data_IF_673001318619
#
_entry.id   IF_673001318619
#
_cell.length_a   1.000
_cell.length_b   1.000
_cell.length_c   1.000
_cell.angle_alpha   90.00
_cell.angle_beta   90.00
_cell.angle_gamma   90.00
#
_symmetry.space_group_name_H-M   'P 1'
#
loop_
_entity.id
_entity.type
_entity.pdbx_description
1 polymer ?
#
# COMPACT_ATOMS: atom_id res chain seq x y z
N UNK A 1 -38.55 -47.96 56.98
CA UNK A 1 -37.50 -46.74 57.12
C UNK A 1 -36.61 -47.01 55.64
N UNK A 2 -37.04 -45.98 54.65
CA UNK A 2 -36.21 -45.95 53.16
C UNK A 2 -35.29 -44.94 53.50
N UNK A 3 -33.97 -45.50 53.00
CA UNK A 3 -32.28 -44.51 53.67
C UNK A 3 -32.69 -43.84 51.89
N UNK A 4 -33.01 -42.90 51.72
CA UNK A 4 -33.01 -41.87 50.09
C UNK A 4 -31.27 -41.63 50.15
N UNK A 5 -31.37 -42.02 48.98
CA UNK A 5 -29.38 -41.86 48.64
C UNK A 5 -29.25 -40.30 47.98
N UNK A 6 -28.10 -39.73 49.61
CA UNK A 6 -27.69 -38.39 49.25
C UNK A 6 -26.27 -38.47 48.65
N UNK A 7 -26.08 -39.55 47.76
CA UNK A 7 -25.24 -39.76 46.84
C UNK A 7 -24.75 -39.35 45.98
N UNK A 8 -26.52 -38.66 45.22
CA UNK A 8 -26.66 -38.30 43.50
C UNK A 8 -26.29 -36.62 43.67
N UNK A 9 -27.06 -36.11 44.25
CA UNK A 9 -26.92 -34.71 44.97
C UNK A 9 -25.73 -33.80 44.58
N UNK A 10 -24.79 -34.42 45.25
CA UNK A 10 -23.82 -33.46 45.25
C UNK A 10 -22.68 -33.75 44.42
N UNK A 11 -22.51 -34.81 43.41
CA UNK A 11 -22.27 -34.92 42.26
C UNK A 11 -22.80 -33.89 41.00
N UNK A 12 -23.96 -34.18 40.58
CA UNK A 12 -24.90 -33.34 39.69
C UNK A 12 -24.34 -31.52 40.18
N UNK A 13 -24.23 -31.15 41.44
CA UNK A 13 -24.04 -30.07 41.79
C UNK A 13 -22.26 -29.63 41.50
N UNK A 14 -21.36 -30.68 41.55
CA UNK A 14 -19.99 -30.20 40.88
C UNK A 14 -19.99 -30.26 39.78
N UNK A 15 -20.63 -31.08 38.94
CA UNK A 15 -20.67 -31.09 37.37
C UNK A 15 -21.43 -30.00 37.12
N UNK A 16 -22.59 -29.42 37.60
CA UNK A 16 -22.83 -27.98 37.11
C UNK A 16 -21.94 -26.76 37.16
N UNK A 17 -21.40 -26.49 38.40
CA UNK A 17 -20.59 -25.59 38.93
C UNK A 17 -19.11 -25.96 38.03
N UNK A 18 -18.61 -26.84 37.05
CA UNK A 18 -17.73 -27.68 36.57
C UNK A 18 -18.27 -26.64 34.87
N UNK A 19 -19.23 -27.07 34.28
CA UNK A 19 -19.57 -26.74 33.14
C UNK A 19 -19.86 -25.09 33.03
N UNK A 20 -20.59 -24.68 34.39
CA UNK A 20 -20.61 -23.39 34.59
C UNK A 20 -19.11 -22.18 34.29
N UNK A 21 -17.93 -23.12 34.85
CA UNK A 21 -16.52 -22.83 34.85
C UNK A 21 -15.99 -22.63 33.60
N UNK A 22 -16.47 -23.85 32.52
CA UNK A 22 -15.86 -23.98 31.10
C UNK A 22 -16.56 -22.93 29.98
N UNK A 23 -17.92 -23.09 30.70
CA UNK A 23 -18.76 -21.86 30.08
C UNK A 23 -18.07 -20.43 29.98
N UNK A 24 -17.56 -20.24 30.74
CA UNK A 24 -17.18 -18.60 31.36
C UNK A 24 -15.96 -18.62 30.99
N UNK A 25 -14.71 -19.92 30.64
CA UNK A 25 -13.65 -19.74 30.41
C UNK A 25 -13.49 -19.66 28.25
N UNK A 26 -14.70 -20.67 28.05
CA UNK A 26 -15.09 -20.14 26.83
C UNK A 26 -15.56 -19.11 26.05
N UNK A 27 -16.25 -18.08 26.80
CA UNK A 27 -16.64 -17.11 26.44
C UNK A 27 -15.69 -16.10 26.34
N UNK A 28 -14.75 -16.39 27.35
CA UNK A 28 -13.68 -14.94 27.31
C UNK A 28 -12.77 -15.13 25.72
N UNK A 29 -12.68 -16.19 25.59
CA UNK A 29 -11.81 -16.52 24.21
C UNK A 29 -12.45 -16.36 22.72
N UNK A 30 -13.58 -15.68 22.45
CA UNK A 30 -14.49 -15.55 21.30
C UNK A 30 -14.42 -13.69 21.66
N UNK A 31 -14.38 -12.20 21.99
CA UNK A 31 -13.88 -11.36 21.93
C UNK A 31 -13.00 -11.41 20.99
N UNK A 32 -13.41 -11.53 19.42
CA UNK A 32 -13.41 -10.85 18.39
C UNK A 32 -11.76 -10.32 18.18
N UNK A 33 -10.78 -11.08 17.84
CA UNK A 33 -9.49 -10.83 16.89
C UNK A 33 -10.50 -11.00 15.74
N UNK A 34 -11.06 -9.72 15.46
CA UNK A 34 -11.56 -9.17 13.85
C UNK A 34 -10.45 -9.10 13.17
N UNK A 35 -9.52 -9.57 13.23
CA UNK A 35 -8.31 -9.20 12.27
C UNK A 35 -9.60 -8.76 10.71
N UNK A 36 -9.27 -7.20 10.41
CA UNK A 36 -9.86 -6.88 9.34
C UNK A 36 -8.80 -7.28 8.56
N UNK A 37 -9.16 -8.25 7.61
CA UNK A 37 -8.27 -9.01 6.62
C UNK A 37 -8.32 -7.25 5.71
N UNK A 38 -6.97 -6.75 5.65
CA UNK A 38 -7.36 -5.35 4.59
C UNK A 38 -6.95 -6.24 3.28
N UNK A 39 -8.50 -6.03 2.57
CA UNK A 39 -8.39 -6.19 1.17
C UNK A 39 -7.41 -5.59 0.16
N UNK A 40 -6.51 -5.93 -0.17
CA UNK A 40 -5.28 -5.40 -1.02
C UNK A 40 -5.82 -4.81 -2.00
N UNK A 41 -6.00 -3.65 -2.15
CA UNK A 41 -6.26 -2.87 -3.37
C UNK A 41 -5.38 -2.79 -4.57
N UNK A 42 -5.49 -3.16 -5.69
CA UNK A 42 -4.46 -3.43 -7.11
C UNK A 42 -5.16 -2.10 -7.61
N UNK A 43 -4.18 -1.17 -8.47
CA UNK A 43 -4.36 -0.14 -8.92
C UNK A 43 -3.82 -1.17 -10.56
N UNK A 44 -4.65 -1.07 -11.88
CA UNK A 44 -4.27 -1.49 -12.71
C UNK A 44 -3.76 -0.68 -14.00
N UNK A 45 -2.94 -0.57 -14.20
CA UNK A 45 -2.05 0.19 -15.13
C UNK A 45 -2.39 0.04 -16.79
N UNK A 46 -2.95 1.22 -17.34
CA UNK A 46 -3.73 0.81 -18.87
C UNK A 46 -2.62 0.80 -19.94
N UNK A 47 -2.99 0.08 -20.93
CA UNK A 47 -2.06 -0.85 -22.04
C UNK A 47 -1.60 0.02 -22.61
N UNK A 48 -0.98 1.68 -22.12
CA UNK A 48 -0.34 2.15 -23.05
C UNK A 48 0.38 3.36 -22.67
N UNK A 49 1.50 4.66 -23.42
CA UNK A 49 2.36 5.03 -22.51
C UNK A 49 1.57 6.33 -21.42
N UNK A 50 2.42 5.68 -20.13
CA UNK A 50 1.70 6.58 -19.01
C UNK A 50 2.79 6.92 -18.09
N UNK A 51 2.46 8.06 -17.16
CA UNK A 51 3.18 8.17 -16.29
C UNK A 51 2.69 8.12 -15.29
N UNK A 52 2.76 7.58 -13.70
CA UNK A 52 2.06 7.32 -12.83
C UNK A 52 2.66 7.97 -11.62
N UNK A 53 1.74 8.39 -11.09
CA UNK A 53 2.31 9.47 -9.75
C UNK A 53 1.82 9.17 -8.40
N UNK A 54 2.20 7.71 -7.80
CA UNK A 54 1.87 7.34 -6.47
C UNK A 54 1.19 8.48 -5.48
N UNK A 55 0.34 8.41 -4.52
CA UNK A 55 -0.09 9.76 -3.92
C UNK A 55 0.20 9.09 -2.43
N UNK A 56 0.95 9.36 -1.49
CA UNK A 56 1.84 9.22 -0.34
C UNK A 56 0.03 9.20 0.85
N UNK A 57 0.15 8.07 1.62
CA UNK A 57 -0.73 8.04 2.54
C UNK A 57 -0.80 8.94 3.42
N UNK A 58 -1.99 9.20 3.97
CA UNK A 58 -1.77 10.04 5.86
C UNK A 58 -0.73 9.36 6.96
N UNK A 59 -0.87 7.91 6.92
CA UNK A 59 0.01 6.47 7.80
C UNK A 59 1.30 6.74 7.48
N UNK A 60 1.83 6.75 5.90
CA UNK A 60 2.99 6.95 5.64
C UNK A 60 3.82 8.39 5.69
N UNK A 61 3.17 9.38 5.64
CA UNK A 61 3.88 10.74 6.02
C UNK A 61 3.77 10.81 7.23
N UNK A 62 2.86 10.19 8.34
CA UNK A 62 2.99 10.40 9.49
C UNK A 62 4.03 9.45 10.19
N UNK A 63 4.43 8.01 9.50
CA UNK A 63 5.43 7.55 10.02
C UNK A 63 6.86 8.39 9.37
N UNK A 64 7.13 8.91 8.41
CA UNK A 64 8.04 9.85 7.76
C UNK A 64 8.26 10.44 8.52
N UNK A 65 7.01 11.68 9.22
CA UNK A 65 7.58 12.61 10.75
C UNK A 65 8.64 12.46 11.81
N UNK A 66 8.02 10.81 11.83
CA UNK A 66 8.59 10.34 13.18
C UNK A 66 10.31 9.84 12.84
N UNK A 67 10.26 9.12 11.43
CA UNK A 67 11.41 9.11 11.35
C UNK A 67 12.64 10.29 10.58
N UNK A 68 12.02 11.48 10.35
CA UNK A 68 13.01 12.66 10.05
C UNK A 68 13.26 13.23 11.84
N UNK A 69 14.24 13.91 11.74
CA UNK A 69 15.05 14.05 12.60
C UNK A 69 14.73 15.15 13.55
N UNK A 70 13.51 16.71 12.57
CA UNK A 70 12.73 16.90 13.60
C UNK A 70 11.07 17.21 12.55
N UNK A 71 10.27 17.73 12.95
CA UNK A 71 8.82 18.04 12.14
C UNK A 71 9.39 19.13 11.24
N UNK A 72 10.37 19.91 11.64
CA UNK A 72 10.30 20.97 10.75
C UNK A 72 11.37 20.54 9.46
N UNK A 73 12.76 19.68 9.89
CA UNK A 73 12.84 18.96 8.82
C UNK A 73 12.39 18.18 7.79
N UNK A 74 11.09 17.45 7.95
CA UNK A 74 10.20 16.84 7.54
C UNK A 74 9.28 18.13 6.16
N UNK A 75 9.26 19.36 6.96
CA UNK A 75 8.42 19.69 6.46
C UNK A 75 9.09 20.61 5.09
N UNK A 76 10.52 20.69 5.41
CA UNK A 76 11.89 21.27 4.13
C UNK A 76 11.46 20.22 3.19
N UNK A 77 12.08 19.27 3.46
CA UNK A 77 11.87 18.01 2.35
C UNK A 77 10.26 17.90 1.53
N UNK A 78 9.42 17.95 2.19
CA UNK A 78 8.33 17.86 1.61
C UNK A 78 7.71 19.24 0.73
N UNK A 79 8.33 20.53 1.08
CA UNK A 79 8.27 21.38 0.15
C UNK A 79 9.31 21.55 -0.68
N UNK A 80 10.69 20.99 -0.98
CA UNK A 80 11.39 20.35 -2.34
C UNK A 80 10.71 19.37 -3.11
N UNK A 81 9.59 18.34 -2.28
CA UNK A 81 9.70 17.65 -3.26
C UNK A 81 8.05 17.65 -3.83
N UNK A 82 7.55 18.71 -2.99
CA UNK A 82 6.15 19.74 -3.80
C UNK A 82 7.14 20.53 -5.04
N UNK A 83 7.76 21.28 -4.69
CA UNK A 83 8.27 21.93 -5.99
C UNK A 83 8.68 21.20 -7.07
N UNK A 84 9.49 19.88 -7.25
CA UNK A 84 9.73 19.04 -8.32
C UNK A 84 9.04 18.60 -8.53
N UNK A 85 8.19 17.60 -8.05
CA UNK A 85 6.31 17.23 -8.82
C UNK A 85 5.93 18.27 -8.84
N UNK A 86 6.13 19.94 -9.15
CA UNK A 86 5.17 20.45 -9.88
C UNK A 86 5.86 20.75 -10.48
N UNK A 87 7.39 20.61 -11.13
CA UNK A 87 8.22 21.34 -12.44
C UNK A 87 7.93 19.81 -13.29
N UNK A 88 8.13 18.72 -12.57
CA UNK A 88 7.77 17.53 -13.35
C UNK A 88 6.27 17.72 -13.99
N UNK A 89 5.30 18.03 -13.33
CA UNK A 89 3.76 18.40 -14.04
C UNK A 89 4.17 19.24 -15.44
N UNK A 90 4.84 20.22 -15.00
CA UNK A 90 4.65 20.90 -16.24
C UNK A 90 5.78 20.72 -17.65
N UNK A 91 6.94 19.64 -16.95
CA UNK A 91 7.60 19.32 -18.38
C UNK A 91 6.68 18.08 -19.02
N UNK A 92 6.28 17.52 -18.23
CA UNK A 92 5.38 16.48 -18.70
C UNK A 92 3.88 17.49 -19.86
N UNK A 93 3.47 18.03 -18.90
CA UNK A 93 2.55 18.21 -19.60
C UNK A 93 2.91 18.92 -21.07
N UNK A 94 4.41 19.69 -21.29
CA UNK A 94 5.05 20.74 -22.51
C UNK A 94 4.85 19.36 -23.88
N UNK A 95 5.22 18.06 -22.93
CA UNK A 95 5.27 16.91 -23.60
C UNK A 95 4.19 16.13 -24.46
N UNK A 96 2.65 16.98 -23.65
CA UNK A 96 1.46 16.37 -24.51
C UNK A 96 1.17 15.18 -23.20
N UNK A 97 2.01 14.86 -22.11
CA UNK A 97 1.59 13.62 -21.37
C UNK A 97 1.19 14.29 -19.58
N UNK A 98 0.29 13.88 -19.13
CA UNK A 98 -0.47 13.81 -17.85
C UNK A 98 -0.16 12.55 -17.07
N UNK A 99 0.48 13.42 -15.75
CA UNK A 99 0.42 11.71 -14.73
C UNK A 99 -0.80 11.21 -14.54
N UNK A 100 -0.32 10.17 -13.83
CA UNK A 100 -1.77 9.34 -13.45
C UNK A 100 -1.69 9.05 -12.17
N UNK A 101 -2.41 10.02 -11.33
CA UNK A 101 -2.52 9.82 -9.95
C UNK A 101 -3.09 8.60 -9.44
N UNK A 102 -2.04 7.75 -8.66
CA UNK A 102 -2.86 6.37 -7.78
C UNK A 102 -2.94 7.14 -6.70
N UNK A 103 -4.14 6.36 -6.43
CA UNK A 103 -4.59 7.00 -5.48
C UNK A 103 -3.91 6.08 -3.95
N UNK A 104 -3.68 6.69 -2.58
CA UNK A 104 -3.48 5.80 -1.88
C UNK A 104 -4.17 4.91 -0.96
N UNK A 105 -5.00 4.67 -1.69
CA UNK A 105 -5.78 3.79 -1.33
C UNK A 105 -5.58 1.95 -1.95
N UNK A 106 -4.44 2.22 -2.42
CA UNK A 106 -3.67 0.96 -3.61
C UNK A 106 -2.58 0.51 -2.99
N UNK A 107 -2.47 -0.25 -2.59
CA UNK A 107 -0.67 -0.81 -2.22
C UNK A 107 -0.27 -1.32 -3.59
N UNK A 108 -1.21 -2.13 -4.40
CA UNK A 108 -0.09 -2.31 -5.21
C UNK A 108 -0.46 -1.97 -6.58
N UNK A 109 0.46 -1.88 -7.71
CA UNK A 109 0.40 -1.33 -9.11
C UNK A 109 0.38 -2.50 -10.02
N UNK A 110 -0.48 -2.86 -10.26
CA UNK A 110 -0.17 -3.90 -11.20
C UNK A 110 0.20 -3.80 -13.02
N UNK A 111 0.94 -4.21 -13.25
CA UNK A 111 1.47 -3.50 -15.68
C UNK A 111 0.87 -4.85 -15.99
N UNK A 112 0.21 -3.94 -17.33
CA UNK A 112 -0.01 -5.52 -18.06
C UNK A 112 1.09 -6.22 -18.82
N UNK A 113 2.32 -6.40 -18.09
CA UNK A 113 3.65 -7.59 -18.24
C UNK A 113 3.50 -8.80 -17.20
N UNK A 114 2.37 -8.45 -16.26
CA UNK A 114 2.53 -8.72 -14.94
C UNK A 114 3.18 -8.44 -13.88
N UNK A 115 3.80 -7.62 -13.76
CA UNK A 115 4.64 -6.81 -13.14
C UNK A 115 3.81 -6.12 -11.61
N UNK A 116 4.50 -6.15 -10.41
CA UNK A 116 4.19 -5.75 -9.27
C UNK A 116 4.91 -4.62 -8.90
N UNK A 117 4.27 -3.41 -8.69
CA UNK A 117 5.05 -2.95 -7.69
C UNK A 117 4.18 -2.11 -6.57
N UNK A 118 4.73 -2.46 -5.51
CA UNK A 118 4.20 -1.79 -4.16
C UNK A 118 4.53 -0.50 -4.04
N UNK A 119 3.31 0.52 -3.89
CA UNK A 119 3.28 1.84 -3.78
C UNK A 119 4.04 2.37 -2.70
N UNK A 120 3.56 1.74 -1.77
CA UNK A 120 4.56 2.16 -0.16
C UNK A 120 6.08 1.99 -0.51
N UNK A 121 6.49 1.21 -1.34
CA UNK A 121 8.06 0.90 -1.74
C UNK A 121 9.02 2.18 -2.38
N UNK A 122 7.92 3.12 -3.32
CA UNK A 122 8.60 4.71 -4.06
C UNK A 122 8.54 5.46 -3.12
N UNK A 123 9.95 5.88 -2.97
CA UNK A 123 10.29 7.24 -2.54
C UNK A 123 9.17 8.40 -2.85
N UNK A 124 9.47 9.22 -1.53
CA UNK A 124 8.66 10.26 -1.85
C UNK A 124 8.97 11.46 -3.00
N UNK A 125 8.25 11.79 -3.51
CA UNK A 125 8.12 12.17 -5.14
C UNK A 125 8.92 11.36 -6.32
N UNK A 126 8.74 10.59 -5.66
CA UNK A 126 9.34 8.89 -6.57
C UNK A 126 7.73 9.38 -7.53
N UNK A 127 8.09 8.61 -8.98
CA UNK A 127 7.39 8.44 -10.45
C UNK A 127 7.34 7.46 -11.20
N UNK A 128 6.61 6.50 -11.97
CA UNK A 128 6.78 5.41 -12.48
C UNK A 128 6.21 5.65 -14.24
N UNK A 129 7.35 5.32 -14.78
CA UNK A 129 7.22 5.83 -15.68
C UNK A 129 7.04 4.21 -16.65
N UNK A 130 6.28 4.14 -17.68
CA UNK A 130 5.39 2.85 -18.49
C UNK A 130 5.37 3.44 -20.11
N UNK A 131 5.78 1.96 -20.76
CA UNK A 131 5.28 1.85 -22.08
C UNK A 131 5.25 0.43 -22.17
N UNK A 132 4.49 -0.08 -23.06
CA UNK A 132 4.26 -1.22 -23.49
C UNK A 132 5.77 -1.81 -24.30
N UNK A 133 5.50 -2.94 -24.25
CA UNK A 133 7.27 -3.45 -24.32
C UNK A 133 8.53 -3.05 -23.47
N UNK A 134 8.34 -2.37 -22.58
CA UNK A 134 9.40 -2.24 -21.42
C UNK A 134 8.76 -2.14 -19.98
N UNK A 135 9.51 -2.37 -19.31
CA UNK A 135 9.41 -2.35 -17.90
C UNK A 135 9.10 -1.18 -17.19
N UNK A 136 8.22 -0.89 -16.53
CA UNK A 136 7.92 0.57 -15.35
C UNK A 136 9.55 0.92 -15.13
N UNK A 137 9.75 2.02 -14.94
CA UNK A 137 11.07 2.67 -14.18
C UNK A 137 10.53 3.61 -13.28
N UNK A 138 10.58 3.21 -12.13
CA UNK A 138 10.91 3.98 -10.89
C UNK A 138 11.65 5.61 -11.23
N UNK A 139 11.42 6.66 -10.70
CA UNK A 139 12.30 7.25 -11.12
C UNK A 139 12.01 8.48 -10.14
N UNK A 140 13.17 9.76 -9.36
CA UNK A 140 13.02 10.94 -9.09
C UNK A 140 11.83 11.64 -9.89
N UNK A 141 11.00 12.83 -9.00
CA UNK A 141 10.53 14.24 -9.61
C UNK A 141 11.78 14.87 -10.10
N UNK A 142 12.51 14.93 -9.56
CA UNK A 142 13.87 15.86 -10.00
C UNK A 142 14.45 15.31 -11.14
N UNK A 143 14.71 13.92 -11.93
CA UNK A 143 15.38 13.46 -12.57
C UNK A 143 14.29 13.31 -13.67
N UNK A 144 13.15 13.14 -13.74
CA UNK A 144 12.16 13.56 -14.79
C UNK A 144 12.17 13.17 -15.81
N UNK A 145 13.10 14.79 -16.21
CA UNK A 145 13.28 14.88 -17.49
C UNK A 145 14.27 14.39 -18.49
N UNK A 146 14.99 14.05 -17.94
CA UNK A 146 16.35 13.24 -18.41
C UNK A 146 15.42 11.89 -18.59
N UNK A 147 15.07 11.01 -17.23
CA UNK A 147 14.54 9.93 -17.63
C UNK A 147 13.03 9.54 -18.31
N UNK A 148 12.46 10.73 -18.50
CA UNK A 148 11.75 10.46 -19.18
C UNK A 148 12.03 10.53 -21.27
N UNK A 149 13.18 11.38 -21.40
CA UNK A 149 13.44 11.41 -22.44
C UNK A 149 13.99 10.19 -22.92
N UNK A 150 15.28 9.47 -22.11
CA UNK A 150 15.87 8.56 -22.38
C UNK A 150 14.64 7.16 -22.40
N UNK A 151 13.72 6.88 -21.69
CA UNK A 151 12.50 6.15 -21.63
C UNK A 151 11.72 5.96 -22.55
N UNK A 152 11.23 7.05 -23.13
CA UNK A 152 10.15 6.85 -24.06
C UNK A 152 10.57 7.28 -25.71
N UNK A 153 12.30 7.68 -25.55
CA UNK A 153 12.76 7.68 -27.05
C UNK A 153 12.27 6.23 -27.82
N UNK A 154 11.94 6.92 -29.09
CA UNK A 154 11.84 6.29 -30.47
C UNK A 154 13.11 4.82 -30.21
N UNK A 155 13.16 3.50 -30.35
CA UNK A 155 13.92 2.88 -30.39
C UNK A 155 14.81 2.94 -31.78
N UNK A 156 15.91 3.22 -32.09
CA UNK A 156 16.53 3.55 -33.57
C UNK A 156 16.77 2.29 -34.07
N UNK A 157 15.46 2.28 -34.83
CA UNK A 157 15.80 0.66 -35.90
C UNK A 157 17.04 0.44 -36.42
N UNK A 158 17.93 0.35 -36.61
CA UNK A 158 19.30 -0.18 -37.46
C UNK A 158 18.41 -0.49 -39.01
N UNK A 159 18.15 0.63 -39.77
CA UNK A 159 17.30 0.01 -41.27
C UNK A 159 18.73 -1.26 -41.86
N UNK A 160 18.08 -2.38 -42.04
CA UNK A 160 18.81 -3.48 -42.62
C UNK A 160 19.01 -2.55 -43.96
N UNK A 161 20.30 -2.52 -44.56
CA UNK A 161 20.66 -2.00 -45.81
C UNK A 161 21.13 -3.57 -46.04
#
# INVERSE_FOLDING_TARGET
MKTVKTFSFYWCQKIVVLCVQVMLLLGASTVFAQHKTVVKKVFKVPQRACVLEPVVSDARIEKMKKEARNEDDFYVEADDVNYYLYQAGEFMKRHGQKAILVPATYTDILFPNGEIIQADTIAFGGMILYKLGKNPQVVSSVDIAEAYQSYFAPVKRKRRR
#
